data_IF_148655179011
#
_entry.id   IF_148655179011
#
_cell.length_a   1.000
_cell.length_b   1.000
_cell.length_c   1.000
_cell.angle_alpha   90.00
_cell.angle_beta   90.00
_cell.angle_gamma   90.00
#
_symmetry.space_group_name_H-M   'P 1'
#
loop_
_entity.id
_entity.type
_entity.pdbx_description
1 polymer ?
#
# COMPACT_ATOMS: atom_id res chain seq x y z
N UNK A 1 -8.35 36.30 -2.53
CA UNK A 1 -9.39 36.08 -3.13
C UNK A 1 -9.29 34.40 -4.14
N UNK A 2 -9.22 33.27 -3.48
CA UNK A 2 -8.96 32.11 -4.42
C UNK A 2 -9.89 32.09 -5.17
N UNK A 3 -9.84 32.17 -6.47
CA UNK A 3 -10.49 32.01 -7.74
C UNK A 3 -10.70 30.00 -7.58
N UNK A 4 -12.32 29.62 -7.34
CA UNK A 4 -12.79 28.43 -7.16
C UNK A 4 -11.95 27.34 -8.50
N UNK A 5 -11.31 26.45 -7.96
CA UNK A 5 -10.96 25.73 -9.47
C UNK A 5 -12.06 24.84 -9.82
N UNK A 6 -12.30 24.77 -11.34
CA UNK A 6 -13.05 24.01 -11.86
C UNK A 6 -12.49 23.21 -12.94
N UNK A 7 -12.86 22.35 -13.90
CA UNK A 7 -12.82 21.36 -14.59
C UNK A 7 -11.06 20.56 -14.87
N UNK A 8 -10.50 20.51 -15.61
CA UNK A 8 -9.27 19.60 -15.49
C UNK A 8 -8.30 20.51 -14.85
N UNK A 9 -8.31 21.58 -13.77
CA UNK A 9 -7.72 21.92 -13.16
C UNK A 9 -8.24 21.51 -11.69
N UNK A 10 -9.04 21.45 -11.92
CA UNK A 10 -9.95 20.82 -10.20
C UNK A 10 -9.17 19.01 -9.77
N UNK A 11 -9.37 18.29 -11.10
CA UNK A 11 -9.21 17.10 -11.54
C UNK A 11 -8.05 16.93 -11.38
N UNK A 12 -6.83 17.53 -11.93
CA UNK A 12 -5.52 17.23 -11.91
C UNK A 12 -5.26 18.06 -9.88
N UNK A 13 -5.17 19.04 -9.35
CA UNK A 13 -5.13 19.49 -8.08
C UNK A 13 -5.32 17.92 -7.00
N UNK A 14 -6.80 17.76 -7.01
CA UNK A 14 -7.45 16.43 -6.40
C UNK A 14 -6.41 14.95 -6.87
N UNK A 15 -5.97 14.91 -7.76
CA UNK A 15 -5.26 13.69 -8.12
C UNK A 15 -4.15 14.02 -7.57
N UNK A 16 -3.20 14.93 -7.29
CA UNK A 16 -2.58 14.90 -6.60
C UNK A 16 -2.04 15.13 -5.26
N UNK A 17 -3.42 15.40 -4.94
CA UNK A 17 -3.79 15.65 -2.90
C UNK A 17 -3.86 14.22 -2.60
N UNK A 18 -4.66 13.44 -3.63
CA UNK A 18 -4.59 11.82 -3.04
C UNK A 18 -3.43 11.07 -3.33
N UNK A 19 -2.98 11.64 -4.57
CA UNK A 19 -0.95 10.61 -4.55
C UNK A 19 -0.11 11.15 -3.67
N UNK A 20 -0.47 12.21 -3.17
CA UNK A 20 0.50 12.71 -2.14
C UNK A 20 0.36 12.45 -1.01
N UNK A 21 -0.36 12.01 -0.49
CA UNK A 21 -1.76 11.96 0.44
C UNK A 21 -2.06 13.17 1.47
N UNK A 22 -1.83 14.22 0.73
CA UNK A 22 -2.14 15.65 1.59
C UNK A 22 -3.96 15.64 1.25
N UNK A 23 -3.70 14.72 2.63
CA UNK A 23 -5.89 15.25 3.33
C UNK A 23 -6.39 16.51 3.62
N UNK A 24 -5.28 16.71 4.02
CA UNK A 24 -5.94 18.47 4.54
C UNK A 24 -6.15 19.00 3.13
N UNK A 25 -5.80 19.47 2.21
CA UNK A 25 -5.59 20.09 0.96
C UNK A 25 -7.09 19.12 0.22
N UNK A 26 -6.99 17.84 0.28
CA UNK A 26 -7.95 17.28 -0.07
C UNK A 26 -9.53 18.24 0.15
N UNK A 27 -9.67 18.11 1.18
CA UNK A 27 -10.47 18.84 2.40
C UNK A 27 -10.94 20.30 2.02
N UNK A 28 -9.67 20.82 1.79
CA UNK A 28 -10.11 22.76 1.08
C UNK A 28 -10.69 22.52 -0.25
N UNK A 29 -10.52 21.47 -0.90
CA UNK A 29 -10.94 21.22 -2.34
C UNK A 29 -12.16 20.64 -3.08
N UNK A 30 -12.25 19.72 -1.65
CA UNK A 30 -14.27 19.37 -1.94
C UNK A 30 -15.49 20.22 -1.85
N UNK A 31 -14.81 21.10 -1.49
CA UNK A 31 -15.78 22.39 -1.50
C UNK A 31 -15.85 22.91 -2.86
N UNK A 32 -15.14 22.58 -3.46
CA UNK A 32 -14.78 22.99 -5.22
C UNK A 32 -15.56 21.81 -6.20
N UNK A 33 -14.99 20.86 -5.51
CA UNK A 33 -15.41 19.36 -6.49
C UNK A 33 -17.05 18.98 -5.94
N UNK A 34 -17.66 19.61 -4.99
CA UNK A 34 -19.01 19.47 -4.79
C UNK A 34 -19.93 21.32 -5.63
N UNK A 35 -19.29 21.79 -6.12
CA UNK A 35 -19.96 22.97 -6.58
C UNK A 35 -20.50 23.05 -8.01
N UNK A 36 -21.56 23.37 -8.56
CA UNK A 36 -22.12 23.92 -9.14
C UNK A 36 -21.45 23.75 -10.19
N UNK A 37 -21.50 23.60 -11.40
CA UNK A 37 -20.61 23.25 -12.55
C UNK A 37 -19.05 23.18 -12.33
N UNK A 38 -18.87 22.40 -11.77
CA UNK A 38 -17.30 22.22 -11.19
C UNK A 38 -16.73 20.72 -12.55
N UNK A 39 -17.64 20.26 -13.05
CA UNK A 39 -16.77 18.76 -14.08
C UNK A 39 -17.03 17.41 -12.81
N UNK A 40 -16.82 17.77 -11.42
CA UNK A 40 -16.11 16.64 -10.76
C UNK A 40 -17.97 16.28 -9.25
N UNK A 41 -18.92 16.81 -9.74
CA UNK A 41 -19.93 16.46 -8.59
C UNK A 41 -20.14 14.84 -8.33
N UNK A 42 -19.81 14.35 -9.34
CA UNK A 42 -20.66 13.13 -9.77
C UNK A 42 -19.61 12.10 -8.93
N UNK A 43 -18.48 12.49 -8.84
CA UNK A 43 -16.93 11.91 -7.68
C UNK A 43 -17.11 12.33 -6.22
N UNK A 44 -17.89 13.32 -6.12
CA UNK A 44 -17.69 14.01 -4.43
C UNK A 44 -18.34 13.44 -3.34
N UNK A 45 -19.10 12.23 -3.44
CA UNK A 45 -18.99 11.31 -2.63
C UNK A 45 -17.85 10.64 -2.55
N UNK A 46 -17.38 9.85 -3.49
CA UNK A 46 -16.00 8.58 -3.61
C UNK A 46 -14.66 9.58 -2.80
N UNK A 47 -15.29 10.84 -2.80
CA UNK A 47 -13.53 11.82 -2.99
C UNK A 47 -13.79 12.23 -1.17
N UNK A 48 -15.42 12.43 -0.63
CA UNK A 48 -15.29 13.01 0.68
C UNK A 48 -15.07 11.65 1.30
N UNK A 49 -15.72 10.34 1.16
CA UNK A 49 -15.37 9.26 1.45
C UNK A 49 -13.96 8.90 1.83
N UNK A 50 -13.30 8.83 0.92
CA UNK A 50 -11.63 8.52 0.89
C UNK A 50 -11.09 9.79 1.57
N UNK A 51 -11.48 10.97 1.88
CA UNK A 51 -10.90 12.30 3.21
C UNK A 51 -10.96 11.72 4.16
N UNK A 52 -12.41 11.45 4.50
CA UNK A 52 -12.97 10.75 5.98
C UNK A 52 -12.31 9.98 6.19
N UNK A 53 -12.49 8.48 5.84
CA UNK A 53 -11.14 7.30 5.82
C UNK A 53 -9.72 7.73 6.08
N UNK A 54 -8.92 8.87 5.34
CA UNK A 54 -8.13 8.30 5.87
C UNK A 54 -6.99 9.84 6.40
N UNK A 55 -8.26 10.74 6.60
CA UNK A 55 -7.67 11.69 8.27
C UNK A 55 -8.26 10.83 9.20
N UNK A 56 -8.65 9.70 9.33
CA UNK A 56 -9.56 9.06 10.45
C UNK A 56 -8.55 8.19 10.52
N UNK A 57 -7.33 7.51 9.69
CA UNK A 57 -6.19 6.77 9.89
C UNK A 57 -5.10 7.34 10.30
N UNK A 58 -4.73 8.85 9.49
CA UNK A 58 -3.59 9.56 9.82
C UNK A 58 -3.73 10.36 11.43
N UNK A 59 -5.40 10.11 11.78
CA UNK A 59 -5.39 10.68 13.41
C UNK A 59 -5.16 9.53 14.54
N UNK A 60 -4.95 7.97 13.87
CA UNK A 60 -5.37 6.96 14.80
C UNK A 60 -3.98 6.07 14.81
N UNK A 61 -3.06 6.37 13.67
CA UNK A 61 -1.71 5.52 13.48
C UNK A 61 -1.24 4.69 15.06
N UNK A 62 -1.24 5.33 15.80
CA UNK A 62 -0.20 4.84 16.95
C UNK A 62 -0.67 3.72 17.97
N UNK A 63 -2.45 3.61 17.24
CA UNK A 63 -2.82 2.16 18.19
C UNK A 63 -4.17 2.24 17.06
N UNK A 64 -4.04 1.38 16.16
CA UNK A 64 -4.87 0.82 15.54
C UNK A 64 -5.59 -0.47 15.83
N UNK A 65 -5.99 0.08 16.75
CA UNK A 65 -7.01 -1.47 17.65
C UNK A 65 -8.27 -0.41 17.63
N UNK A 66 -9.75 -1.30 16.77
CA UNK A 66 -10.72 -0.95 16.46
C UNK A 66 -11.48 -0.42 17.88
N UNK A 67 -11.49 0.75 18.12
CA UNK A 67 -12.53 1.12 19.05
C UNK A 67 -14.01 1.75 18.81
N UNK A 68 -15.00 0.93 19.48
CA UNK A 68 -16.46 0.86 18.82
C UNK A 68 -16.62 3.15 18.70
N UNK A 69 -16.10 3.36 19.47
CA UNK A 69 -16.28 5.07 19.31
C UNK A 69 -16.03 5.49 17.92
N UNK A 70 -15.03 4.58 16.92
CA UNK A 70 -14.53 5.32 15.86
C UNK A 70 -15.36 4.43 14.76
N UNK A 71 -16.75 3.54 14.99
CA UNK A 71 -17.47 3.50 14.33
C UNK A 71 -18.37 4.54 13.43
N UNK A 72 -18.55 5.20 14.52
CA UNK A 72 -19.61 6.57 14.10
C UNK A 72 -19.38 7.17 12.89
N UNK A 73 -18.08 7.94 13.25
CA UNK A 73 -17.58 8.75 11.95
C UNK A 73 -17.11 8.16 10.87
N UNK A 74 -16.71 6.79 10.86
CA UNK A 74 -16.74 5.74 9.37
C UNK A 74 -18.36 5.46 8.67
N UNK A 75 -19.03 5.28 9.61
CA UNK A 75 -20.29 5.18 9.31
C UNK A 75 -21.30 6.02 7.92
N UNK A 76 -20.43 7.59 8.08
CA UNK A 76 -21.13 8.43 7.17
C UNK A 76 -19.88 8.06 6.06
N UNK A 77 -19.17 7.71 5.88
CA UNK A 77 -18.03 7.32 4.65
C UNK A 77 -18.64 5.99 4.09
N UNK A 78 -19.07 4.86 4.76
CA UNK A 78 -20.00 3.87 4.35
C UNK A 78 -20.65 4.21 3.38
N UNK A 79 -22.34 4.93 4.43
CA UNK A 79 -23.21 5.52 3.11
C UNK A 79 -22.59 6.11 1.99
N UNK A 80 -21.40 7.03 2.05
CA UNK A 80 -21.49 7.87 0.38
C UNK A 80 -20.54 6.98 -0.15
N UNK A 81 -19.90 6.01 0.39
CA UNK A 81 -19.94 4.93 -0.56
C UNK A 81 -20.81 3.39 -1.29
N UNK A 82 -21.33 3.33 -0.37
CA UNK A 82 -23.20 3.07 -1.19
C UNK A 82 -23.89 3.36 -1.95
N UNK A 83 -23.85 4.86 -1.83
CA UNK A 83 -24.44 5.65 -2.77
C UNK A 83 -23.93 6.04 -4.29
N UNK A 84 -22.30 6.37 -3.71
CA UNK A 84 -21.28 5.86 -4.64
C UNK A 84 -21.88 4.98 -5.60
N UNK A 85 -21.81 3.56 -4.97
CA UNK A 85 -22.00 2.01 -5.71
C UNK A 85 -23.69 2.46 -6.51
N UNK A 86 -24.22 2.75 -5.73
CA UNK A 86 -25.67 2.52 -6.71
C UNK A 86 -25.99 4.28 -7.63
N UNK A 87 -25.02 4.43 -7.63
CA UNK A 87 -25.24 5.82 -8.68
C UNK A 87 -24.38 5.28 -10.20
N UNK A 88 -24.75 6.58 -11.13
CA UNK A 88 -24.63 5.61 -12.56
C UNK A 88 -23.17 5.90 -12.77
N UNK A 89 -21.79 6.63 -12.01
CA UNK A 89 -20.94 6.33 -11.71
C UNK A 89 -20.24 5.50 -11.69
N UNK A 90 -21.01 4.51 -10.97
CA UNK A 90 -20.31 3.49 -10.34
C UNK A 90 -20.11 1.81 -11.83
N UNK A 91 -21.10 2.88 -13.03
CA UNK A 91 -20.54 1.88 -14.50
C UNK A 91 -19.25 2.08 -14.89
N UNK A 92 -18.35 3.09 -14.15
CA UNK A 92 -16.85 2.94 -14.62
C UNK A 92 -16.60 1.96 -13.66
N UNK A 93 -15.41 0.99 -14.33
CA UNK A 93 -15.16 -0.25 -13.58
C UNK A 93 -13.56 0.68 -12.73
N UNK A 94 -13.07 1.49 -12.74
CA UNK A 94 -12.02 2.07 -11.26
C UNK A 94 -12.91 2.49 -10.70
N UNK A 95 -14.14 3.45 -10.57
CA UNK A 95 -15.20 4.15 -9.30
C UNK A 95 -15.64 2.57 -8.71
N UNK A 96 -15.50 1.70 -9.54
CA UNK A 96 -16.63 0.58 -8.53
C UNK A 96 -15.15 -0.09 -8.05
N UNK A 97 -14.70 -0.13 -8.61
CA UNK A 97 -13.17 -0.86 -8.03
C UNK A 97 -12.63 -0.40 -6.66
N UNK A 98 -12.56 1.32 -6.93
CA UNK A 98 -11.89 2.47 -6.00
C UNK A 98 -12.76 2.07 -5.01
N UNK A 99 -14.71 2.60 -4.81
CA UNK A 99 -15.47 2.47 -3.94
C UNK A 99 -15.65 0.70 -2.89
N UNK A 100 -15.43 -0.20 -3.50
CA UNK A 100 -14.90 -1.38 -2.64
C UNK A 100 -14.19 -1.48 -2.10
N UNK A 101 -12.95 -1.05 -2.47
CA UNK A 101 -11.61 -1.05 -2.04
C UNK A 101 -11.29 -0.51 -0.64
N UNK A 102 -12.11 0.70 -1.06
CA UNK A 102 -11.92 2.06 -0.02
C UNK A 102 -13.10 1.35 1.38
N UNK A 103 -14.55 0.65 0.56
CA UNK A 103 -15.33 -0.38 1.82
C UNK A 103 -14.02 -1.16 3.01
N UNK A 104 -13.81 -2.07 1.94
CA UNK A 104 -13.07 -2.84 2.52
C UNK A 104 -11.70 -2.49 3.34
N UNK A 105 -11.02 -1.19 3.38
CA UNK A 105 -10.26 -0.47 4.25
C UNK A 105 -11.38 -0.27 5.29
N UNK A 106 -12.11 0.70 5.38
CA UNK A 106 -12.96 0.97 6.59
C UNK A 106 -13.42 -0.45 6.76
N UNK A 107 -13.70 -1.26 6.85
CA UNK A 107 -14.80 -2.20 7.85
C UNK A 107 -13.66 -2.80 8.28
N UNK A 108 -11.90 -3.03 7.22
CA UNK A 108 -10.82 -3.50 8.39
C UNK A 108 -10.47 -2.51 9.78
N UNK A 109 -10.95 -1.54 9.47
CA UNK A 109 -10.24 -0.43 10.54
C UNK A 109 -11.75 -0.33 11.50
N UNK A 110 -12.61 -1.11 11.31
CA UNK A 110 -14.08 -1.19 12.07
C UNK A 110 -14.07 -2.43 12.56
N UNK A 111 -12.80 -3.33 12.43
CA UNK A 111 -12.79 -4.93 12.84
C UNK A 111 -14.08 -5.86 12.41
N UNK A 112 -14.26 -5.10 11.54
CA UNK A 112 -15.21 -6.22 10.27
C UNK A 112 -14.55 -6.67 9.26
N UNK A 113 -14.04 -7.76 9.84
CA UNK A 113 -13.05 -8.43 8.89
C UNK A 113 -13.77 -9.25 7.73
N UNK A 114 -14.73 -10.39 7.93
CA UNK A 114 -15.57 -11.03 7.06
C UNK A 114 -16.20 -9.96 5.99
N UNK A 115 -16.54 -8.67 6.35
CA UNK A 115 -16.80 -7.96 5.53
C UNK A 115 -16.35 -7.12 4.52
N UNK A 116 -14.84 -6.60 5.45
CA UNK A 116 -13.70 -5.99 4.35
C UNK A 116 -12.96 -7.47 2.95
N UNK A 117 -13.20 -8.48 3.49
CA UNK A 117 -13.04 -9.43 2.82
C UNK A 117 -14.37 -9.83 1.65
N UNK A 118 -15.02 -9.35 1.80
CA UNK A 118 -16.36 -9.72 0.61
C UNK A 118 -16.35 -8.28 -0.14
N UNK A 119 -15.96 -7.49 0.65
CA UNK A 119 -15.70 -6.31 0.10
C UNK A 119 -14.58 -6.16 -1.68
N UNK A 120 -13.14 -6.25 -0.37
CA UNK A 120 -12.66 -7.01 -1.77
C UNK A 120 -12.81 -8.12 -2.88
N UNK A 121 -13.56 -9.00 -2.42
CA UNK A 121 -14.12 -10.16 -3.56
C UNK A 121 -14.73 -9.58 -4.59
N UNK A 122 -15.82 -8.18 -4.11
CA UNK A 122 -16.72 -7.78 -4.97
C UNK A 122 -15.89 -6.61 -5.75
N UNK A 123 -15.15 -5.93 -5.33
CA UNK A 123 -13.54 -5.15 -6.13
C UNK A 123 -14.03 -5.61 -7.23
N UNK A 124 -13.39 -7.57 -7.35
CA UNK A 124 -13.36 -7.58 -8.94
C UNK A 124 -11.69 -7.57 -9.65
N UNK A 125 -10.75 -7.37 -8.06
CA UNK A 125 -9.26 -6.64 -8.17
C UNK A 125 -8.60 -7.70 -8.94
N UNK A 126 -8.81 -9.28 -8.92
CA UNK A 126 -8.52 -10.22 -9.59
C UNK A 126 -8.62 -10.28 -11.53
N UNK A 127 -9.13 -8.77 -11.87
CA UNK A 127 -9.30 -9.77 -13.07
C UNK A 127 -8.95 -8.57 -13.71
N UNK A 128 -7.91 -7.52 -12.89
CA UNK A 128 -7.03 -6.51 -13.71
C UNK A 128 -5.92 -6.83 -14.40
N UNK A 129 -5.51 -7.09 -15.64
CA UNK A 129 -4.19 -7.37 -16.33
C UNK A 129 -3.53 -5.87 -16.78
N UNK A 130 -4.86 -4.75 -16.54
CA UNK A 130 -3.97 -3.58 -17.09
C UNK A 130 -3.08 -2.76 -16.08
N UNK A 131 -2.23 -2.32 -16.66
CA UNK A 131 -1.05 -1.39 -15.84
C UNK A 131 -1.85 -0.37 -15.01
N UNK A 132 -1.23 0.20 -13.67
CA UNK A 132 -1.73 1.03 -12.90
C UNK A 132 -1.81 2.27 -13.40
N UNK A 133 -2.77 3.37 -13.43
CA UNK A 133 -2.50 4.64 -13.63
C UNK A 133 -2.35 5.55 -12.90
N UNK A 134 -2.14 5.25 -11.76
CA UNK A 134 -0.88 6.46 -10.98
C UNK A 134 -0.83 5.79 -9.96
N UNK A 135 0.30 5.85 -9.23
CA UNK A 135 0.93 5.60 -7.69
C UNK A 135 -0.30 5.45 -6.41
N UNK A 136 -1.24 6.13 -6.66
CA UNK A 136 -2.34 5.97 -5.59
C UNK A 136 -3.16 4.56 -6.18
N UNK A 137 -3.39 4.47 -7.57
CA UNK A 137 -3.58 3.11 -7.52
C UNK A 137 -2.99 1.91 -7.42
N UNK A 138 -1.58 1.96 -7.31
CA UNK A 138 -0.85 1.01 -7.65
C UNK A 138 -1.02 0.55 -5.52
N UNK A 139 -0.82 1.86 -5.01
CA UNK A 139 -0.83 1.44 -3.47
C UNK A 139 -2.57 1.24 -2.91
N UNK A 140 -3.23 1.62 -3.40
CA UNK A 140 -4.85 0.58 -3.07
C UNK A 140 -5.00 -0.34 -2.98
N UNK A 141 -4.53 -1.08 -4.06
CA UNK A 141 -4.41 -2.30 -4.66
C UNK A 141 -3.44 -2.89 -3.56
N UNK A 142 -2.18 -2.66 -3.18
CA UNK A 142 -1.41 -3.15 -2.32
C UNK A 142 -1.98 -3.62 -0.95
N UNK A 143 -2.40 -2.34 -0.60
CA UNK A 143 -3.29 -2.07 0.87
C UNK A 143 -4.09 -2.88 0.75
N UNK A 144 -5.13 -3.15 -0.50
CA UNK A 144 -6.26 -3.71 -0.33
C UNK A 144 -5.67 -5.37 -0.19
N UNK A 145 -4.85 -6.42 -0.49
CA UNK A 145 -4.37 -7.32 -0.51
C UNK A 145 -4.09 -7.45 0.97
N UNK A 146 -3.14 -6.72 1.39
CA UNK A 146 -2.62 -6.87 2.20
C UNK A 146 -3.83 -6.80 3.58
N UNK A 147 -4.70 -5.96 3.77
CA UNK A 147 -6.09 -6.01 4.42
C UNK A 147 -6.87 -7.25 4.18
N UNK A 148 -6.99 -7.62 3.20
CA UNK A 148 -7.41 -9.57 3.00
C UNK A 148 -6.60 -10.47 3.87
N UNK A 149 -5.37 -10.48 3.90
CA UNK A 149 -4.78 -11.32 3.91
C UNK A 149 -4.20 -11.05 5.80
N UNK A 150 -4.75 -10.08 6.52
CA UNK A 150 -4.80 -9.60 8.07
C UNK A 150 -5.99 -9.85 7.90
N UNK A 151 -7.04 -9.84 7.76
CA UNK A 151 -8.77 -10.38 7.71
C UNK A 151 -8.88 -11.79 8.08
N UNK A 152 -8.21 -12.12 6.72
CA UNK A 152 -7.82 -13.70 6.69
C UNK A 152 -7.37 -14.37 8.22
N UNK A 153 -6.44 -13.87 8.69
CA UNK A 153 -5.76 -14.27 9.92
C UNK A 153 -6.48 -13.96 11.02
N UNK A 154 -7.78 -12.75 11.23
CA UNK A 154 -7.96 -12.35 12.26
C UNK A 154 -8.98 -13.21 12.26
N UNK A 155 -9.83 -13.73 11.34
CA UNK A 155 -10.65 -14.36 11.52
C UNK A 155 -10.36 -16.46 11.37
N UNK A 156 -9.15 -16.90 11.65
CA UNK A 156 -8.48 -17.91 11.37
C UNK A 156 -9.31 -18.44 12.82
N UNK A 157 -8.73 -17.36 13.63
CA UNK A 157 -9.18 -18.20 14.87
C UNK A 157 -10.44 -19.02 15.68
N UNK A 158 -11.67 -19.14 14.42
CA UNK A 158 -12.32 -19.97 14.54
C UNK A 158 -13.06 -20.68 13.94
N UNK A 159 -11.67 -21.32 13.13
CA UNK A 159 -11.74 -22.34 12.34
C UNK A 159 -11.14 -23.87 12.70
N UNK A 160 -11.64 -24.89 11.93
CA UNK A 160 -11.33 -26.01 12.02
C UNK A 160 -9.91 -26.33 11.26
N UNK A 161 -9.12 -27.34 12.17
CA UNK A 161 -7.46 -27.69 11.86
C UNK A 161 -7.20 -27.76 10.63
N UNK A 162 -8.22 -28.66 9.60
CA UNK A 162 -7.92 -28.23 8.12
C UNK A 162 -8.79 -27.48 7.22
N UNK A 163 -9.10 -26.13 7.83
CA UNK A 163 -9.37 -25.34 6.80
C UNK A 163 -8.59 -23.88 7.24
N UNK A 164 -7.60 -24.53 8.59
CA UNK A 164 -6.79 -23.69 9.10
C UNK A 164 -5.70 -23.15 7.95
N UNK A 165 -5.10 -24.69 7.37
CA UNK A 165 -4.12 -24.56 6.44
C UNK A 165 -4.45 -24.14 5.16
N UNK A 166 -5.76 -23.96 4.83
CA UNK A 166 -6.23 -23.56 3.57
C UNK A 166 -6.48 -22.14 3.73
N UNK A 167 -6.64 -21.75 4.43
CA UNK A 167 -6.50 -20.40 4.94
C UNK A 167 -5.02 -19.42 5.07
N UNK A 168 -4.07 -19.94 5.71
CA UNK A 168 -2.86 -19.70 5.73
C UNK A 168 -2.72 -19.20 4.52
N UNK A 169 -2.44 -20.65 3.62
CA UNK A 169 -2.29 -20.56 2.32
C UNK A 169 -3.09 -19.20 1.35
N UNK A 170 -4.21 -18.81 1.66
CA UNK A 170 -4.85 -17.56 1.47
C UNK A 170 -4.36 -16.53 1.80
N UNK A 171 -4.43 -16.07 2.68
CA UNK A 171 -3.34 -15.04 3.74
C UNK A 171 -2.11 -14.95 3.18
N UNK A 172 -1.29 -15.68 3.34
CA UNK A 172 0.14 -15.93 2.83
C UNK A 172 0.46 -15.21 1.23
N UNK A 173 -0.49 -15.94 0.39
CA UNK A 173 -0.66 -15.68 -1.15
C UNK A 173 -1.24 -13.93 -1.19
N UNK A 174 -2.14 -13.73 -0.65
CA UNK A 174 -2.38 -12.33 0.05
C UNK A 174 -1.46 -10.86 -0.03
N UNK A 175 -0.53 -11.38 0.91
CA UNK A 175 0.41 -10.65 1.62
C UNK A 175 1.52 -11.02 1.11
N UNK A 176 1.89 -11.93 -0.02
CA UNK A 176 2.93 -11.91 -1.33
C UNK A 176 2.41 -10.99 -2.73
N UNK A 177 1.53 -11.09 -2.55
CA UNK A 177 1.05 -10.17 -3.46
C UNK A 177 1.20 -8.67 -3.13
N UNK A 178 0.20 -8.49 -1.69
CA UNK A 178 0.87 -7.20 -1.49
C UNK A 178 2.13 -6.42 -1.49
N UNK A 179 3.06 -7.67 -0.63
CA UNK A 179 4.63 -7.29 -0.86
C UNK A 179 5.32 -7.29 -1.99
N UNK A 180 4.83 -7.89 -3.51
CA UNK A 180 5.23 -7.52 -4.65
C UNK A 180 4.68 -5.90 -4.83
N UNK A 181 3.77 -5.25 -4.75
CA UNK A 181 3.07 -4.58 -5.49
C UNK A 181 3.75 -3.67 -4.25
N UNK A 182 4.06 -3.54 -3.43
CA UNK A 182 4.48 -1.91 -2.19
C UNK A 182 5.68 -2.31 -2.08
N UNK A 183 6.61 -2.96 -3.16
CA UNK A 183 8.25 -2.80 -3.76
C UNK A 183 8.32 -1.91 -4.87
N UNK A 184 6.74 -2.44 -6.09
CA UNK A 184 6.78 -2.11 -6.93
C UNK A 184 6.09 0.18 -6.93
N UNK A 185 5.24 -0.23 -5.82
CA UNK A 185 5.18 1.53 -5.26
C UNK A 185 5.92 2.29 -4.76
N UNK A 186 6.70 1.62 -3.89
CA UNK A 186 8.11 2.09 -3.55
C UNK A 186 9.59 2.62 -4.17
N UNK A 187 9.18 1.71 -5.40
CA UNK A 187 10.30 1.89 -6.55
C UNK A 187 9.76 3.11 -7.40
N UNK A 188 8.62 3.06 -7.86
CA UNK A 188 8.01 4.58 -8.33
C UNK A 188 7.58 5.50 -7.60
N UNK A 189 7.58 5.73 -6.35
CA UNK A 189 7.59 7.03 -5.28
C UNK A 189 9.09 7.45 -5.13
N UNK A 190 9.84 6.34 -5.16
CA UNK A 190 11.05 7.03 -5.23
C UNK A 190 11.71 8.06 -6.40
N UNK A 191 11.07 7.10 -7.32
CA UNK A 191 11.70 8.05 -9.27
C UNK A 191 11.15 9.26 -9.25
N UNK A 192 9.75 9.50 -8.31
CA UNK A 192 8.62 10.79 -8.46
C UNK A 192 9.27 11.71 -7.69
N UNK A 193 9.64 11.37 -6.57
CA UNK A 193 10.46 12.07 -5.36
C UNK A 193 12.05 12.66 -6.07
N UNK A 194 12.87 11.88 -6.97
CA UNK A 194 13.84 12.21 -7.22
C UNK A 194 13.52 13.33 -8.19
N UNK A 195 12.91 13.26 -9.10
CA UNK A 195 12.33 14.22 -10.78
C UNK A 195 11.88 15.46 -9.61
N UNK A 196 11.17 15.43 -8.64
CA UNK A 196 10.36 16.64 -8.15
C UNK A 196 12.03 17.49 -7.36
N UNK A 197 12.83 16.68 -7.13
CA UNK A 197 13.89 17.23 -6.17
C UNK A 197 15.08 18.40 -7.36
N UNK A 198 14.94 17.46 -8.91
CA UNK A 198 15.85 17.77 -9.75
C UNK A 198 15.23 18.90 -10.43
N UNK A 199 13.68 19.15 -10.35
CA UNK A 199 13.27 20.41 -10.72
C UNK A 199 13.30 21.84 -10.32
N UNK A 200 13.80 21.77 -9.28
CA UNK A 200 14.04 23.08 -8.51
C UNK A 200 12.80 23.57 -7.60
N UNK A 201 11.55 23.24 -7.83
CA UNK A 201 10.18 23.17 -7.24
C UNK A 201 10.61 22.76 -6.05
N UNK A 202 11.12 23.38 -5.26
CA UNK A 202 10.74 23.42 -3.61
C UNK A 202 9.63 24.10 -2.96
N UNK A 203 8.47 23.57 -2.88
CA UNK A 203 7.19 24.09 -2.77
C UNK A 203 7.20 24.35 -1.27
N UNK A 204 7.69 25.57 -1.31
CA UNK A 204 7.87 26.40 0.23
C UNK A 204 5.98 26.47 0.74
N UNK A 205 6.16 24.89 1.19
CA UNK A 205 4.73 24.98 2.17
C UNK A 205 5.33 25.42 3.70
N UNK A 206 5.33 26.74 3.59
CA UNK A 206 5.24 27.94 4.65
C UNK A 206 4.21 27.48 5.52
N UNK A 207 4.31 25.89 6.31
CA UNK A 207 3.63 25.85 7.86
C UNK A 207 4.43 25.15 8.68
N UNK A 208 5.44 25.02 9.54
CA UNK A 208 6.26 24.54 10.40
C UNK A 208 5.80 23.38 10.80
N UNK A 209 6.76 22.32 10.31
CA UNK A 209 6.86 20.83 11.34
C UNK A 209 7.38 19.86 10.82
N UNK A 210 8.18 20.68 9.39
CA UNK A 210 8.72 19.80 8.26
C UNK A 210 10.40 18.96 8.58
N UNK A 211 9.95 17.87 8.95
CA UNK A 211 11.03 16.86 9.27
C UNK A 211 10.32 15.06 9.14
N UNK A 212 9.02 15.28 9.95
CA UNK A 212 8.64 13.79 9.33
C UNK A 212 7.90 13.32 8.54
N UNK A 213 7.36 14.14 7.93
CA UNK A 213 6.23 13.59 6.74
C UNK A 213 6.44 13.17 5.09
N UNK A 214 8.30 13.38 5.20
CA UNK A 214 9.07 12.57 4.05
C UNK A 214 9.05 10.65 4.65
N UNK A 215 8.73 10.54 6.13
CA UNK A 215 9.42 8.93 6.64
C UNK A 215 8.07 8.14 6.48
N UNK A 216 6.68 8.98 6.66
CA UNK A 216 5.66 7.38 6.51
C UNK A 216 4.96 7.46 5.40
N UNK A 217 5.32 7.97 4.11
CA UNK A 217 4.81 7.58 2.72
C UNK A 217 4.74 5.97 2.61
N UNK A 218 5.22 5.35 3.29
CA UNK A 218 4.89 4.19 3.01
C UNK A 218 3.25 3.27 3.66
N UNK A 219 3.21 4.31 4.44
CA UNK A 219 2.10 3.58 5.22
C UNK A 219 2.18 2.19 6.03
N UNK A 220 1.76 2.15 6.95
CA UNK A 220 1.90 0.92 8.17
C UNK A 220 1.42 -0.49 7.75
N UNK A 221 0.65 -0.62 6.80
CA UNK A 221 -0.14 -1.81 6.32
C UNK A 221 0.40 -2.18 5.54
N UNK A 222 1.19 -1.60 4.46
CA UNK A 222 2.61 -2.13 3.64
C UNK A 222 3.90 -2.42 4.52
N UNK A 223 4.03 -1.76 5.53
CA UNK A 223 5.40 -1.82 6.12
C UNK A 223 5.72 -2.90 6.61
N UNK A 224 4.14 -3.41 7.54
CA UNK A 224 3.84 -4.23 8.35
C UNK A 224 3.92 -5.76 7.54
N UNK A 225 3.01 -5.99 6.56
CA UNK A 225 3.24 -6.89 5.14
C UNK A 225 4.72 -7.33 4.80
N UNK A 226 5.50 -6.26 4.52
CA UNK A 226 7.08 -6.54 3.92
C UNK A 226 7.64 -7.18 5.45
N UNK A 227 7.22 -7.12 6.34
CA UNK A 227 7.76 -7.60 7.60
C UNK A 227 7.41 -9.08 7.83
N UNK A 228 6.07 -9.00 7.35
CA UNK A 228 4.79 -10.34 7.96
C UNK A 228 5.02 -11.56 6.43
N UNK A 229 5.48 -11.28 5.62
CA UNK A 229 6.03 -12.35 4.46
C UNK A 229 7.27 -13.42 4.54
N UNK A 230 8.00 -12.62 4.83
CA UNK A 230 9.38 -13.47 5.36
C UNK A 230 8.95 -14.51 6.57
N UNK A 231 8.41 -13.69 7.79
CA UNK A 231 7.90 -14.62 8.92
C UNK A 231 7.40 -15.40 8.88
N UNK A 232 6.40 -14.87 7.80
CA UNK A 232 5.13 -16.29 7.72
C UNK A 232 5.80 -17.88 6.54
N UNK A 233 6.58 -17.49 5.95
CA UNK A 233 7.62 -18.21 4.93
C UNK A 233 8.31 -19.39 6.06
N UNK A 234 8.75 -18.27 6.77
CA UNK A 234 9.85 -18.84 8.46
C UNK A 234 8.75 -19.84 8.73
N UNK A 235 7.84 -19.31 9.40
CA UNK A 235 6.85 -20.36 10.24
C UNK A 235 6.39 -21.38 9.95
N UNK A 236 5.91 -21.12 8.67
CA UNK A 236 5.50 -22.70 8.15
C UNK A 236 6.25 -23.62 8.08
N UNK A 237 7.83 -23.55 8.74
CA UNK A 237 8.51 -24.68 9.20
C UNK A 237 8.96 -24.88 10.41
N UNK A 238 8.13 -24.24 11.69
CA UNK A 238 9.02 -23.85 12.75
C UNK A 238 8.70 -25.06 13.48
N UNK A 239 7.57 -26.48 13.21
CA UNK A 239 7.98 -27.33 13.80
C UNK A 239 9.08 -28.08 13.03
N UNK A 240 9.57 -28.32 12.26
CA UNK A 240 10.63 -28.97 11.37
C UNK A 240 12.09 -28.41 11.34
N UNK A 241 12.07 -27.21 11.09
CA UNK A 241 12.84 -26.04 10.36
C UNK A 241 13.06 -25.11 10.72
N UNK A 242 13.99 -24.35 11.68
CA UNK A 242 14.08 -22.80 11.63
C UNK A 242 14.40 -21.73 10.41
N UNK A 243 14.20 -22.50 9.22
CA UNK A 243 14.93 -21.82 8.53
C UNK A 243 14.11 -22.27 6.82
N UNK A 244 14.22 -21.83 5.58
CA UNK A 244 13.06 -22.18 5.10
C UNK A 244 13.87 -20.83 4.09
N UNK A 245 14.32 -21.55 2.55
CA UNK A 245 15.02 -20.92 1.62
C UNK A 245 14.06 -19.88 1.29
N UNK A 246 12.95 -20.08 0.82
CA UNK A 246 11.76 -18.85 0.25
C UNK A 246 11.66 -17.98 1.15
N UNK A 247 11.49 -17.91 2.69
CA UNK A 247 11.85 -17.18 3.50
C UNK A 247 12.77 -16.01 3.63
N UNK A 248 13.97 -16.86 3.56
CA UNK A 248 15.32 -15.76 2.90
C UNK A 248 15.42 -15.03 1.91
N UNK A 249 14.84 -15.62 0.83
CA UNK A 249 15.25 -14.90 -0.53
C UNK A 249 14.34 -13.98 0.24
N UNK A 250 12.69 -13.89 0.45
CA UNK A 250 11.77 -12.96 0.60
C UNK A 250 12.59 -11.74 1.18
N UNK A 251 13.36 -12.11 2.33
CA UNK A 251 14.12 -10.86 2.98
C UNK A 251 15.11 -10.26 2.16
N UNK A 252 16.14 -10.62 1.40
CA UNK A 252 16.75 -10.53 0.81
C UNK A 252 16.11 -9.52 -0.74
N UNK A 253 15.29 -10.37 -0.91
CA UNK A 253 14.20 -9.68 -2.08
C UNK A 253 13.90 -8.09 -1.74
N UNK A 254 13.24 -8.15 -0.35
CA UNK A 254 12.99 -6.66 -0.34
C UNK A 254 14.04 -5.90 0.92
N UNK A 255 15.30 -6.73 0.88
CA UNK A 255 16.04 -5.56 1.31
C UNK A 255 17.22 -5.11 0.13
N UNK A 256 17.28 -5.75 -1.02
CA UNK A 256 17.88 -5.61 -1.67
C UNK A 256 17.17 -4.55 -2.87
N UNK A 257 15.84 -4.45 -2.71
CA UNK A 257 14.99 -3.69 -3.63
C UNK A 257 14.55 -2.98 -2.96
N UNK A 258 14.71 -2.65 -1.63
CA UNK A 258 14.86 -0.78 -1.07
C UNK A 258 16.34 -0.54 -0.75
N UNK A 259 17.32 -0.94 -0.63
CA UNK A 259 18.47 -0.68 -0.34
C UNK A 259 19.51 0.72 -0.66
N UNK A 260 18.92 1.00 -1.60
CA UNK A 260 19.29 2.39 -2.21
C UNK A 260 18.31 3.33 -1.98
N UNK A 261 16.95 3.47 -1.01
CA UNK A 261 15.72 3.83 -1.25
C UNK A 261 15.53 5.17 0.45
N UNK A 262 15.44 6.16 -0.12
CA UNK A 262 15.36 6.48 1.62
C UNK A 262 13.50 6.01 2.10
N UNK A 263 12.90 5.62 1.13
CA UNK A 263 11.24 5.45 1.58
C UNK A 263 11.78 4.06 1.80
N UNK A 264 11.90 3.76 2.88
CA UNK A 264 11.77 2.02 3.61
C UNK A 264 13.46 1.78 4.49
N UNK A 265 13.86 3.21 4.59
CA UNK A 265 15.10 2.37 5.21
C UNK A 265 15.02 2.14 6.53
N UNK A 266 14.33 2.72 7.40
CA UNK A 266 13.85 1.96 8.75
C UNK A 266 13.81 0.10 8.55
N UNK A 267 12.66 0.13 7.53
CA UNK A 267 12.07 -1.23 7.39
C UNK A 267 13.38 -1.97 6.93
N UNK A 268 14.11 -1.79 6.17
CA UNK A 268 15.86 -2.30 5.68
C UNK A 268 16.18 -2.50 7.25
N UNK A 269 16.35 -1.55 8.48
CA UNK A 269 17.01 -1.70 9.04
C UNK A 269 16.91 -2.88 10.24
N UNK A 270 15.30 -3.16 10.47
CA UNK A 270 14.51 -3.77 11.00
C UNK A 270 14.68 -5.21 10.26
N UNK A 271 14.70 -5.24 9.18
CA UNK A 271 14.72 -6.51 8.13
C UNK A 271 16.03 -7.33 8.21
N UNK A 272 16.99 -6.11 8.19
CA UNK A 272 18.51 -6.62 8.33
C UNK A 272 18.87 -7.35 9.17
N UNK A 273 18.40 -6.61 10.60
CA UNK A 273 18.35 -7.52 12.02
C UNK A 273 17.57 -9.24 12.21
N UNK A 274 16.36 -8.90 12.08
CA UNK A 274 15.86 -10.05 11.71
C UNK A 274 16.41 -11.26 10.60
N UNK A 275 17.16 -11.12 9.36
CA UNK A 275 17.56 -12.05 8.77
C UNK A 275 18.78 -12.26 9.16
N UNK A 276 19.63 -11.45 9.88
CA UNK A 276 20.86 -11.69 10.30
C UNK A 276 20.85 -12.68 11.50
N UNK A 277 19.23 -12.44 12.53
CA UNK A 277 19.15 -13.57 13.53
C UNK A 277 18.53 -14.78 12.84
N UNK A 278 18.00 -14.80 11.96
CA UNK A 278 17.69 -16.16 11.28
C UNK A 278 18.90 -17.01 11.00
N UNK A 279 19.25 -16.55 9.90
CA UNK A 279 20.92 -16.82 9.34
C UNK A 279 21.71 -17.19 10.96
N UNK A 280 21.98 -16.32 11.77
CA UNK A 280 22.67 -17.06 12.86
C UNK A 280 22.26 -18.29 13.98
N UNK A 281 21.02 -18.20 14.05
CA UNK A 281 20.18 -19.57 14.54
C UNK A 281 20.12 -20.50 13.83
N UNK A 282 19.79 -20.43 12.52
CA UNK A 282 19.02 -21.85 12.05
C UNK A 282 19.49 -21.70 10.71
N UNK A 283 20.98 -21.30 10.24
CA UNK A 283 21.46 -21.82 9.21
C UNK A 283 22.78 -23.33 9.30
N UNK A 284 22.70 -24.59 9.09
CA UNK A 284 23.93 -25.32 9.05
C UNK A 284 24.92 -24.53 7.88
N UNK A 285 26.22 -24.95 8.34
CA UNK A 285 27.74 -24.10 7.52
C UNK A 285 27.72 -24.90 6.14
N UNK A 286 26.85 -25.96 5.94
CA UNK A 286 26.39 -26.36 4.49
C UNK A 286 25.36 -26.15 4.01
N UNK A 287 24.62 -25.06 3.90
CA UNK A 287 23.37 -25.43 3.84
C UNK A 287 22.98 -24.28 3.44
N UNK A 288 24.38 -22.88 3.28
CA UNK A 288 23.94 -21.43 2.69
C UNK A 288 23.90 -21.68 0.94
N UNK A 289 22.46 -21.22 0.73
CA UNK A 289 22.56 -20.88 -1.29
C UNK A 289 22.83 -19.04 -1.02
N UNK A 290 23.55 -19.18 -2.62
CA UNK A 290 23.66 -17.74 -2.84
C UNK A 290 22.46 -16.80 -3.17
N UNK A 291 21.83 -15.69 -3.01
CA UNK A 291 20.95 -15.03 -3.19
C UNK A 291 20.78 -14.74 -4.66
N UNK A 292 19.44 -15.46 -5.19
CA UNK A 292 19.11 -14.88 -6.30
C UNK A 292 18.30 -13.37 -6.88
N UNK A 293 17.61 -12.50 -5.86
CA UNK A 293 17.81 -11.13 -6.01
C UNK A 293 19.05 -10.34 -5.81
N UNK A 294 20.45 -10.51 -5.16
CA UNK A 294 21.75 -9.89 -4.82
C UNK A 294 22.07 -10.01 -6.61
N UNK A 295 22.33 -11.78 -7.35
CA UNK A 295 22.70 -12.03 -8.48
C UNK A 295 21.58 -11.63 -9.60
N UNK A 296 20.70 -10.89 -9.59
CA UNK A 296 19.41 -10.50 -10.71
C UNK A 296 20.28 -8.72 -10.50
N UNK A 297 20.07 -8.29 -9.27
CA UNK A 297 20.77 -6.96 -8.79
C UNK A 297 22.01 -6.47 -9.82
N UNK A 298 22.73 -7.70 -9.38
CA UNK A 298 24.04 -7.09 -10.01
C UNK A 298 24.42 -7.48 -11.36
N UNK A 299 23.59 -8.17 -11.87
CA UNK A 299 23.53 -8.89 -13.67
C UNK A 299 22.69 -7.43 -14.08
N UNK A 300 21.82 -6.62 -13.55
CA UNK A 300 21.13 -5.52 -14.49
C UNK A 300 22.29 -4.47 -14.08
N UNK A 301 22.61 -4.26 -13.18
CA UNK A 301 23.87 -3.26 -13.02
C UNK A 301 25.29 -3.50 -13.87
N UNK A 302 25.59 -4.63 -14.01
CA UNK A 302 26.83 -5.03 -15.22
C UNK A 302 26.07 -4.88 -16.54
N UNK A 303 24.61 -4.87 -16.70
CA UNK A 303 23.98 -4.16 -18.43
C UNK A 303 23.92 -2.99 -18.19
N UNK A 304 23.63 -2.39 -17.30
CA UNK A 304 23.68 -0.65 -17.03
C UNK A 304 24.92 -0.05 -17.37
N UNK A 305 25.57 -0.93 -17.12
CA UNK A 305 27.26 -0.29 -17.05
C UNK A 305 27.75 -0.86 -18.64
N UNK A 306 27.39 -1.83 -19.53
CA UNK A 306 27.69 -1.97 -20.34
C UNK A 306 27.44 -1.24 -21.62
N UNK A 307 26.06 -0.38 -21.50
CA UNK A 307 25.13 0.62 -22.01
C UNK A 307 26.39 1.69 -22.38
N UNK A 308 26.49 2.55 -20.95
CA UNK A 308 27.84 3.49 -21.17
C UNK A 308 29.10 3.53 -21.95
N UNK A 309 29.65 2.29 -22.34
CA UNK A 309 30.57 2.19 -22.79
C UNK A 309 30.72 1.92 -24.62
N UNK A 310 29.85 2.49 -24.92
CA UNK A 310 29.26 1.61 -26.60
C UNK A 310 28.85 2.91 -27.40
N UNK A 311 29.32 4.27 -27.26
CA UNK A 311 29.41 5.71 -28.15
C UNK A 311 30.22 6.53 -27.63
N UNK A 312 31.60 6.10 -28.19
CA UNK A 312 33.11 6.45 -28.98
C UNK A 312 33.83 5.66 -30.09
N UNK A 313 33.48 5.27 -30.61
CA UNK A 313 33.63 5.16 -32.41
C UNK A 313 33.12 5.45 -33.35
#
# INVERSE_FOLDING_TARGET
MNSKLKGSRLEAEVDKCRSECNWRRLGDVLLSVRSKNSGMQQYGDLLQAEYIIESFIDQNSEFLESKAENKKDLEKAAKLLYDTLQSSVAEKSTVFLEANLLLAKLHYYCAEYEQAIQDIENSRLEFGDTPFESLRDLRLVAEAYAIKGFSIEATMKRLKKADLDKSRMRALFCFEKSAELAISYIQELEKSINLQSRSGMLSSSTSGTNGKQNVDRMGELLETTLERVPLMRLRHNLIDRLWDDEGVEWYRRIMTSLGDKVVGEKLQQRLSRQLAEVLIRGMPDSGYMESQSVSTKSQNLRFSNKSIYCSVD
#
